data_IF_329093741961
#
_entry.id   IF_329093741961
#
_cell.length_a   1.000
_cell.length_b   1.000
_cell.length_c   1.000
_cell.angle_alpha   90.00
_cell.angle_beta   90.00
_cell.angle_gamma   90.00
#
_symmetry.space_group_name_H-M   'P 1'
#
loop_
_entity.id
_entity.type
_entity.pdbx_description
1 polymer ?
#
# COMPACT_ATOMS: atom_id res chain seq x y z
N UNK A 1 21.98 -8.41 -5.06
CA UNK A 1 22.61 -7.31 -4.15
C UNK A 1 21.81 -5.97 -4.21
N UNK A 2 20.52 -5.93 -5.42
CA UNK A 2 19.17 -4.57 -5.18
C UNK A 2 18.58 -4.90 -4.43
N UNK A 3 17.86 -6.04 -3.99
CA UNK A 3 16.92 -6.32 -3.51
C UNK A 3 17.53 -6.11 -2.08
N UNK A 4 18.55 -6.66 -1.34
CA UNK A 4 19.15 -6.48 -0.18
C UNK A 4 19.08 -4.51 0.21
N UNK A 5 19.36 -4.04 -1.16
CA UNK A 5 19.66 -2.65 -0.63
C UNK A 5 18.13 -2.17 -0.30
N UNK A 6 16.84 -2.57 -0.79
CA UNK A 6 15.82 -2.20 -1.03
C UNK A 6 15.01 -2.71 0.20
N UNK A 7 15.51 -4.44 0.78
CA UNK A 7 15.11 -3.96 2.32
C UNK A 7 15.52 -3.74 3.28
N UNK A 8 16.57 -3.63 2.86
CA UNK A 8 17.74 -2.88 4.27
C UNK A 8 17.09 -1.66 4.50
N UNK A 9 17.04 -0.57 3.41
CA UNK A 9 16.02 0.98 3.51
C UNK A 9 14.65 0.45 4.12
N UNK A 10 14.06 -0.33 3.75
CA UNK A 10 12.65 -0.53 4.04
C UNK A 10 12.58 -1.12 5.63
N UNK A 11 13.47 -1.66 6.11
CA UNK A 11 13.76 -2.21 7.46
C UNK A 11 13.69 -0.90 8.38
N UNK A 12 14.63 0.07 7.92
CA UNK A 12 14.84 1.45 8.76
C UNK A 12 13.44 2.27 8.66
N UNK A 13 12.62 1.86 7.56
CA UNK A 13 11.63 2.71 7.90
C UNK A 13 10.20 2.26 8.45
N UNK A 14 10.25 1.52 8.68
CA UNK A 14 9.45 0.86 9.51
C UNK A 14 9.69 0.63 10.99
N UNK A 15 10.81 0.43 10.93
CA UNK A 15 11.87 0.88 12.67
C UNK A 15 11.18 1.89 13.37
N UNK A 16 11.30 3.26 12.21
CA UNK A 16 11.12 4.83 12.51
C UNK A 16 9.92 4.79 12.96
N UNK A 17 8.83 4.43 12.37
CA UNK A 17 7.35 4.58 12.21
C UNK A 17 7.22 3.14 13.65
N UNK A 18 7.52 2.30 13.92
CA UNK A 18 7.29 1.77 15.40
C UNK A 18 7.70 2.98 16.66
N UNK A 19 8.58 3.19 16.35
CA UNK A 19 9.79 4.47 17.46
C UNK A 19 9.01 5.50 17.64
N UNK A 20 8.04 6.01 16.65
CA UNK A 20 7.74 7.20 16.87
C UNK A 20 6.53 7.53 18.07
N UNK A 21 5.52 6.37 18.12
CA UNK A 21 4.20 6.39 18.89
C UNK A 21 5.07 6.15 20.39
N UNK A 22 6.15 5.36 20.17
CA UNK A 22 6.34 5.20 21.76
C UNK A 22 7.22 6.14 22.43
N UNK A 23 8.44 6.63 21.69
CA UNK A 23 8.47 8.13 21.92
C UNK A 23 7.26 9.23 22.31
N UNK A 24 6.34 9.54 21.95
CA UNK A 24 5.30 10.44 21.59
C UNK A 24 4.71 10.06 23.56
N UNK A 25 4.80 8.47 23.03
CA UNK A 25 4.04 8.16 24.72
C UNK A 25 4.76 8.14 26.30
N UNK A 26 5.97 7.88 25.67
CA UNK A 26 7.06 8.41 26.80
C UNK A 26 7.10 9.93 27.16
N UNK A 27 7.08 10.61 26.22
CA UNK A 27 7.54 12.27 26.12
C UNK A 27 6.38 12.99 26.79
N UNK A 28 4.94 12.51 26.65
CA UNK A 28 4.01 13.22 26.92
C UNK A 28 3.25 12.39 27.84
N UNK A 29 2.73 11.54 27.94
CA UNK A 29 2.49 10.19 28.48
C UNK A 29 1.04 10.70 28.27
N UNK A 30 0.51 10.80 27.17
CA UNK A 30 -0.93 10.20 26.69
C UNK A 30 -1.33 8.93 26.28
N UNK A 31 -1.53 8.48 26.44
CA UNK A 31 -2.90 6.83 26.75
C UNK A 31 -3.10 6.88 25.22
N UNK A 32 -1.86 6.33 24.45
CA UNK A 32 -2.34 6.18 23.20
C UNK A 32 -2.78 4.63 23.20
N UNK A 33 -4.24 4.33 23.03
CA UNK A 33 -4.95 3.33 23.09
C UNK A 33 -4.16 2.08 21.60
N UNK A 34 -3.89 2.75 20.73
CA UNK A 34 -3.34 2.41 19.66
C UNK A 34 -2.24 2.41 19.85
N UNK A 35 -0.73 1.54 20.02
CA UNK A 35 0.47 1.74 20.67
C UNK A 35 0.99 1.29 18.75
N UNK A 36 2.33 0.99 19.19
CA UNK A 36 3.41 0.70 17.45
C UNK A 36 2.94 0.11 16.77
N UNK A 37 2.51 -1.06 17.42
CA UNK A 37 1.80 -2.50 16.32
C UNK A 37 0.81 -2.32 15.64
N UNK A 38 -0.86 -1.26 16.15
CA UNK A 38 -1.31 -0.95 15.43
C UNK A 38 -1.19 -0.20 14.73
N UNK A 39 -0.33 0.97 14.69
CA UNK A 39 -0.17 1.61 13.80
C UNK A 39 0.35 0.79 12.27
N UNK A 40 1.57 -0.29 12.59
CA UNK A 40 2.31 -0.99 11.60
C UNK A 40 0.78 -1.64 10.89
N UNK A 41 0.03 -2.22 11.96
CA UNK A 41 -1.26 -2.62 10.87
C UNK A 41 -2.20 -1.65 10.09
N UNK A 42 -2.68 -0.99 10.48
CA UNK A 42 -3.13 0.66 9.76
C UNK A 42 -2.47 0.68 8.52
N UNK A 43 -1.34 0.83 8.24
CA UNK A 43 -0.72 1.24 7.26
C UNK A 43 -0.39 0.11 6.46
N UNK A 44 -0.45 -0.81 6.76
CA UNK A 44 0.00 -2.63 5.63
C UNK A 44 -1.65 -2.35 5.43
N UNK A 45 -2.67 -2.81 6.08
CA UNK A 45 -3.83 -2.91 5.74
C UNK A 45 -4.35 -1.99 4.87
N UNK A 46 -4.04 -0.62 4.76
CA UNK A 46 -4.40 0.55 4.30
C UNK A 46 -3.99 -0.01 3.12
N UNK A 47 -2.92 -0.09 2.64
CA UNK A 47 -1.63 -0.05 1.22
C UNK A 47 -2.59 -1.86 0.16
N UNK A 48 -2.64 -2.21 1.49
CA UNK A 48 -3.36 -3.56 0.81
C UNK A 48 -4.50 -3.13 0.39
N UNK A 49 -5.42 -2.90 1.20
CA UNK A 49 -6.81 -2.43 0.65
C UNK A 49 -7.11 -1.32 -0.83
N UNK A 50 -6.11 -0.51 -0.85
CA UNK A 50 -5.68 0.70 -1.84
C UNK A 50 -5.58 0.09 -2.97
N UNK A 51 -4.39 -0.97 -3.22
CA UNK A 51 -4.03 -1.56 -3.88
C UNK A 51 -5.06 -2.85 -4.60
N UNK A 52 -5.65 -3.26 -3.61
CA UNK A 52 -6.48 -4.36 -4.25
C UNK A 52 -7.92 -3.58 -4.50
N UNK A 53 -8.57 -2.16 -4.47
CA UNK A 53 -9.20 -1.53 -4.97
C UNK A 53 -8.49 -0.76 -6.84
N UNK A 54 -7.55 -0.75 -6.18
CA UNK A 54 -6.83 -0.40 -7.52
C UNK A 54 -6.88 -1.50 -8.59
N UNK A 55 -6.72 -2.31 -8.22
CA UNK A 55 -6.45 -3.97 -9.30
C UNK A 55 -7.56 -4.36 -9.47
N UNK A 56 -9.10 -3.71 -8.93
CA UNK A 56 -10.24 -4.38 -9.51
C UNK A 56 -11.12 -3.02 -10.82
N UNK A 57 -10.30 -1.58 -10.12
CA UNK A 57 -10.47 -0.79 -11.02
C UNK A 57 -9.80 -0.50 -12.91
N UNK A 58 -8.25 -1.18 -12.46
CA UNK A 58 -7.98 -1.60 -13.55
C UNK A 58 -7.90 -2.57 -14.46
N UNK A 59 -8.65 -3.99 -13.58
CA UNK A 59 -9.15 -4.45 -14.92
C UNK A 59 -10.58 -4.16 -15.14
N UNK A 60 -11.46 -3.33 -15.08
CA UNK A 60 -12.44 -2.54 -15.34
C UNK A 60 -12.03 -2.18 -16.86
N UNK A 61 -11.29 -0.70 -16.46
CA UNK A 61 -10.60 0.15 -17.56
C UNK A 61 -9.44 -0.81 -18.53
N UNK A 62 -9.27 -1.92 -18.09
CA UNK A 62 -8.35 -2.84 -19.32
C UNK A 62 -9.31 -3.37 -20.17
N UNK A 63 -10.02 -3.87 -19.31
CA UNK A 63 -11.55 -4.92 -20.07
C UNK A 63 -12.28 -3.86 -20.61
N UNK A 64 -12.37 -2.42 -21.08
CA UNK A 64 -13.37 -1.87 -21.66
C UNK A 64 -12.60 -1.33 -23.20
N UNK A 65 -10.74 -0.97 -22.65
CA UNK A 65 -10.06 -0.96 -23.81
C UNK A 65 -10.00 -2.21 -24.88
N UNK A 66 -9.82 -3.21 -24.06
CA UNK A 66 -9.73 -4.53 -24.91
C UNK A 66 -11.01 -5.10 -25.64
N UNK A 67 -12.06 -4.58 -25.12
CA UNK A 67 -13.13 -4.79 -25.83
C UNK A 67 -13.32 -3.72 -27.14
N UNK A 68 -13.21 -2.47 -26.44
CA UNK A 68 -12.79 -1.22 -28.30
C UNK A 68 -12.34 -1.97 -28.79
N UNK A 69 -10.68 -2.18 -28.41
CA UNK A 69 -9.91 -2.99 -29.69
C UNK A 69 -10.14 -3.91 -30.82
N UNK A 70 -11.06 -5.08 -29.76
CA UNK A 70 -11.53 -6.36 -30.76
C UNK A 70 -12.72 -5.45 -31.47
N UNK A 71 -13.73 -5.07 -30.71
CA UNK A 71 -14.73 -4.16 -31.98
C UNK A 71 -14.17 -3.61 -32.85
N UNK A 72 -12.98 -2.57 -33.11
CA UNK A 72 -12.23 -2.02 -33.81
C UNK A 72 -11.84 -2.97 -35.03
N UNK A 73 -11.27 -4.19 -34.71
CA UNK A 73 -10.45 -5.07 -35.62
C UNK A 73 -11.89 -5.99 -36.36
N UNK A 74 -13.16 -5.80 -36.08
CA UNK A 74 -14.46 -6.71 -36.69
C UNK A 74 -14.88 -5.99 -37.82
N UNK A 75 -14.72 -4.31 -37.89
CA UNK A 75 -15.38 -3.49 -38.89
C UNK A 75 -15.02 -3.58 -40.18
N UNK A 76 -12.97 -4.10 -40.45
CA UNK A 76 -12.27 -4.27 -41.49
C UNK A 76 -12.38 -5.91 -42.32
N UNK A 77 -14.05 -6.49 -42.10
CA UNK A 77 -13.36 -7.59 -43.30
C UNK A 77 -15.36 -7.44 -43.65
#
# INVERSE_FOLDING_TARGET
>A
YVLTRITVIGAGYLAIICLLPEYLVSALSIPFYLGGTSLLIVVNVTMDTVTQIQSHLLAHQYGDLIKKAKLKGGRLR
#
